data_IF_044075605772
#
_entry.id   IF_044075605772
#
_cell.length_a   1.000
_cell.length_b   1.000
_cell.length_c   1.000
_cell.angle_alpha   90.00
_cell.angle_beta   90.00
_cell.angle_gamma   90.00
#
_symmetry.space_group_name_H-M   'P 1'
#
loop_
_entity.id
_entity.type
_entity.pdbx_description
1 polymer ?
#
# COMPACT_ATOMS: atom_id res chain seq x y z
N UNK A 1 -7.45 -33.73 -2.19
CA UNK A 1 -7.82 -33.74 -0.30
C UNK A 1 -6.72 -32.67 0.53
N UNK A 2 -6.82 -31.74 0.42
CA UNK A 2 -7.82 -30.38 1.39
C UNK A 2 -6.78 -30.87 2.19
N UNK A 3 -6.60 -29.37 2.35
CA UNK A 3 -6.73 -28.67 4.01
C UNK A 3 -6.23 -26.74 3.50
N UNK A 4 -7.20 -26.72 3.15
CA UNK A 4 -6.63 -24.97 3.04
C UNK A 4 -7.07 -24.06 4.89
N UNK A 5 -6.24 -24.22 5.13
CA UNK A 5 -6.17 -23.10 6.30
C UNK A 5 -7.30 -21.89 6.64
N UNK A 6 -8.58 -21.94 6.68
CA UNK A 6 -8.91 -20.70 7.45
C UNK A 6 -8.65 -20.17 8.17
N UNK A 7 -8.23 -18.24 7.63
CA UNK A 7 -8.42 -17.20 8.73
C UNK A 7 -9.62 -17.03 9.31
N UNK A 8 -9.81 -16.60 10.46
CA UNK A 8 -10.63 -15.93 10.97
C UNK A 8 -11.10 -14.56 10.91
N UNK A 9 -11.51 -14.27 9.67
CA UNK A 9 -12.08 -12.57 9.81
C UNK A 9 -13.82 -12.59 10.00
N UNK A 10 -14.18 -12.22 11.34
CA UNK A 10 -15.40 -11.77 11.89
C UNK A 10 -15.33 -11.87 13.24
N UNK A 11 -15.12 -10.89 13.95
CA UNK A 11 -15.33 -10.46 15.18
C UNK A 11 -14.56 -8.90 15.51
N UNK A 12 -15.60 -7.82 15.12
CA UNK A 12 -15.01 -6.91 15.77
C UNK A 12 -15.93 -5.89 15.49
N UNK A 13 -17.13 -6.15 14.07
CA UNK A 13 -18.04 -5.38 14.01
C UNK A 13 -19.35 -5.27 14.30
N UNK A 14 -19.55 -5.30 15.75
CA UNK A 14 -20.85 -5.91 16.60
C UNK A 14 -21.34 -4.87 17.59
N UNK A 15 -20.75 -3.90 17.84
CA UNK A 15 -20.95 -2.92 18.43
C UNK A 15 -21.47 -1.38 17.84
N UNK A 16 -22.18 -1.11 16.96
CA UNK A 16 -22.52 0.37 16.68
C UNK A 16 -24.16 0.27 15.91
N UNK A 17 -24.91 -0.95 16.11
CA UNK A 17 -26.15 -0.65 15.86
C UNK A 17 -27.24 -0.82 16.94
N UNK A 18 -26.93 -0.21 17.88
CA UNK A 18 -27.90 -0.04 19.23
C UNK A 18 -27.77 1.81 19.27
N UNK A 19 -29.28 1.80 18.76
CA UNK A 19 -30.05 3.10 18.85
C UNK A 19 -30.43 3.43 17.76
N UNK A 20 -31.44 2.52 16.93
CA UNK A 20 -32.49 3.56 16.46
C UNK A 20 -34.18 2.49 16.73
N UNK A 21 -34.71 2.64 17.91
CA UNK A 21 -36.04 2.19 18.56
C UNK A 21 -36.91 2.41 17.46
N UNK A 22 -37.49 1.59 16.67
CA UNK A 22 -39.13 1.54 16.36
C UNK A 22 -39.15 0.13 16.65
N UNK A 23 -40.72 0.30 17.32
CA UNK A 23 -41.81 -0.79 17.82
C UNK A 23 -41.52 -2.25 16.49
N UNK A 24 -42.29 -3.68 16.58
CA UNK A 24 -42.15 -4.56 15.52
C UNK A 24 -43.58 -4.77 15.90
N UNK A 25 -44.37 -3.88 14.94
CA UNK A 25 -45.63 -4.05 14.05
C UNK A 25 -45.63 -3.67 13.12
N UNK A 26 -45.83 -4.11 11.46
CA UNK A 26 -46.01 -3.55 10.69
C UNK A 26 -46.12 -4.52 9.46
N UNK A 27 -47.12 -4.23 8.56
CA UNK A 27 -46.71 -4.89 7.43
C UNK A 27 -45.02 -5.12 6.23
N UNK A 28 -44.80 -6.44 6.22
CA UNK A 28 -43.81 -6.73 5.43
C UNK A 28 -43.62 -6.01 3.77
N UNK A 29 -44.90 -5.19 3.41
CA UNK A 29 -45.22 -4.98 1.80
C UNK A 29 -45.68 -3.52 1.02
N UNK A 30 -45.22 -2.98 2.58
CA UNK A 30 -45.63 -1.24 2.36
C UNK A 30 -43.96 -0.68 1.70
N UNK A 31 -44.08 -0.20 0.70
CA UNK A 31 -42.67 0.66 0.68
C UNK A 31 -42.84 1.96 0.70
N UNK A 32 -41.36 2.44 1.30
CA UNK A 32 -41.21 3.78 1.65
C UNK A 32 -42.14 5.05 0.89
N UNK A 33 -42.95 5.68 0.69
CA UNK A 33 -43.61 6.88 -0.70
C UNK A 33 -42.99 8.06 0.14
N UNK A 34 -41.94 8.59 -1.12
CA UNK A 34 -41.76 10.18 -1.17
C UNK A 34 -42.09 10.82 -1.85
N UNK A 35 -42.04 12.22 -2.01
CA UNK A 35 -42.32 13.09 -2.75
C UNK A 35 -41.44 14.30 -2.91
N UNK A 36 -41.22 14.33 -4.51
CA UNK A 36 -40.18 15.52 -4.53
C UNK A 36 -40.44 16.05 -5.61
N UNK A 37 -40.66 17.65 -5.68
CA UNK A 37 -40.83 18.74 -6.85
C UNK A 37 -40.31 18.74 -7.71
N UNK A 38 -38.51 18.42 -8.00
CA UNK A 38 -38.53 18.05 -9.05
C UNK A 38 -37.78 16.69 -9.61
N UNK A 39 -37.31 16.40 -11.11
CA UNK A 39 -36.83 14.91 -11.00
C UNK A 39 -35.04 15.21 -10.55
N UNK A 40 -34.89 16.27 -10.63
CA UNK A 40 -33.35 16.41 -10.01
C UNK A 40 -32.99 16.85 -8.61
N UNK A 41 -34.27 16.89 -7.68
CA UNK A 41 -34.26 16.49 -6.35
C UNK A 41 -34.56 15.23 -6.33
N UNK A 42 -34.98 14.08 -6.99
CA UNK A 42 -35.23 12.86 -6.90
C UNK A 42 -33.39 12.16 -7.22
N UNK A 43 -32.99 12.85 -8.07
CA UNK A 43 -31.54 11.84 -8.20
C UNK A 43 -30.58 12.56 -7.12
N UNK A 44 -30.57 13.76 -6.62
CA UNK A 44 -30.00 14.34 -5.46
C UNK A 44 -30.24 13.20 -4.15
N UNK A 45 -31.62 13.08 -3.97
CA UNK A 45 -31.73 12.55 -2.54
C UNK A 45 -31.35 10.74 -3.15
N UNK A 46 -31.30 10.70 -4.31
CA UNK A 46 -30.98 9.06 -4.41
C UNK A 46 -29.67 8.20 -4.41
N UNK A 47 -28.82 9.69 -4.76
CA UNK A 47 -27.10 9.64 -4.91
C UNK A 47 -27.29 9.38 -3.04
N UNK A 48 -27.73 10.54 -2.55
CA UNK A 48 -27.69 10.29 -1.25
C UNK A 48 -27.41 9.17 -0.53
N UNK A 49 -28.82 8.60 -0.79
CA UNK A 49 -29.41 7.31 -0.38
C UNK A 49 -28.32 6.29 -0.78
N UNK A 50 -27.82 6.09 -1.46
CA UNK A 50 -26.80 4.87 -2.60
C UNK A 50 -25.73 5.16 -1.40
N UNK A 51 -25.31 6.46 -1.24
CA UNK A 51 -23.79 6.70 -0.49
C UNK A 51 -23.98 6.29 1.17
N UNK A 52 -25.38 6.73 1.83
CA UNK A 52 -25.56 6.00 3.41
C UNK A 52 -25.83 4.71 3.22
N UNK A 53 -26.29 4.50 2.26
CA UNK A 53 -26.85 2.61 2.13
C UNK A 53 -25.48 1.53 1.47
N UNK A 54 -24.93 1.95 1.38
CA UNK A 54 -24.14 1.62 0.26
C UNK A 54 -24.21 0.89 -0.75
N UNK A 55 -24.73 1.31 -1.36
CA UNK A 55 -26.01 0.47 -2.88
C UNK A 55 -25.72 1.62 -3.94
N UNK A 56 -26.12 0.65 -5.11
CA UNK A 56 -26.81 1.53 -6.41
C UNK A 56 -27.50 0.74 -6.95
N UNK A 57 -28.48 1.76 -7.54
CA UNK A 57 -29.82 1.38 -8.29
C UNK A 57 -29.45 2.32 -9.41
N UNK A 58 -29.83 0.98 -10.64
CA UNK A 58 -29.54 1.13 -11.58
C UNK A 58 -30.62 0.78 -13.05
N UNK A 59 -31.07 1.50 -13.87
CA UNK A 59 -32.24 1.16 -14.77
C UNK A 59 -31.85 0.31 -15.70
N UNK A 60 -32.86 -0.71 -15.44
CA UNK A 60 -32.64 -2.32 -15.92
C UNK A 60 -33.43 -2.30 -17.87
N UNK A 61 -34.18 -1.60 -17.48
CA UNK A 61 -35.24 -0.92 -18.78
C UNK A 61 -35.90 0.51 -19.22
N UNK A 62 -35.81 0.94 -20.17
CA UNK A 62 -36.20 2.43 -20.64
C UNK A 62 -37.66 2.91 -19.92
N UNK A 63 -38.03 4.11 -19.93
CA UNK A 63 -39.19 4.38 -19.33
C UNK A 63 -40.24 4.34 -20.04
N UNK A 64 -41.30 4.23 -19.40
CA UNK A 64 -42.88 4.34 -19.87
C UNK A 64 -43.82 5.35 -19.88
N UNK A 65 -44.50 5.97 -21.19
CA UNK A 65 -45.03 6.46 -20.64
C UNK A 65 -46.72 6.33 -20.47
N UNK A 66 -46.58 6.89 -19.68
CA UNK A 66 -48.67 6.36 -19.56
C UNK A 66 -49.45 7.18 -20.20
N UNK A 67 -51.01 6.41 -20.52
CA UNK A 67 -52.14 7.33 -21.32
C UNK A 67 -52.21 8.89 -20.86
N UNK A 68 -51.65 8.81 -19.55
CA UNK A 68 -51.48 10.64 -18.82
C UNK A 68 -50.77 11.49 -19.22
N UNK A 69 -49.79 10.68 -19.77
CA UNK A 69 -48.44 11.32 -20.12
C UNK A 69 -47.25 11.64 -19.07
N UNK A 70 -47.47 10.38 -17.85
CA UNK A 70 -46.58 10.53 -17.03
C UNK A 70 -45.80 9.69 -17.04
N UNK A 71 -44.63 9.65 -16.59
CA UNK A 71 -43.19 8.69 -16.83
C UNK A 71 -43.01 7.44 -15.99
N UNK A 72 -43.21 6.67 -15.61
CA UNK A 72 -43.04 5.64 -14.67
C UNK A 72 -41.37 4.91 -15.38
N UNK A 73 -41.05 5.04 -14.16
CA UNK A 73 -39.84 4.15 -14.58
C UNK A 73 -38.91 3.55 -12.84
N UNK A 74 -37.82 2.08 -13.43
CA UNK A 74 -37.83 1.28 -11.91
C UNK A 74 -36.07 1.17 -12.27
N UNK A 75 -35.85 1.68 -10.91
CA UNK A 75 -34.19 1.17 -10.40
C UNK A 75 -33.95 0.01 -9.72
N UNK A 76 -33.40 -0.58 -10.41
CA UNK A 76 -33.51 -1.63 -9.34
C UNK A 76 -31.95 -1.95 -9.07
N UNK A 77 -31.76 -2.49 -7.81
CA UNK A 77 -30.16 -2.92 -7.36
C UNK A 77 -29.36 -3.14 -8.72
N UNK A 78 -28.30 -2.70 -8.45
CA UNK A 78 -27.34 -3.21 -9.60
C UNK A 78 -26.67 -4.79 -9.59
N UNK A 79 -27.17 -5.20 -8.46
CA UNK A 79 -26.87 -6.45 -8.11
C UNK A 79 -27.67 -7.60 -8.57
N UNK A 80 -29.11 -6.75 -8.50
CA UNK A 80 -30.28 -7.71 -8.85
C UNK A 80 -30.48 -8.39 -10.54
N UNK A 81 -31.00 -9.78 -10.55
CA UNK A 81 -30.83 -10.67 -11.55
C UNK A 81 -29.85 -11.55 -12.15
N UNK A 82 -29.97 -12.21 -12.80
CA UNK A 82 -28.70 -13.45 -13.81
C UNK A 82 -27.75 -12.29 -14.40
N UNK A 83 -26.72 -12.81 -14.13
CA UNK A 83 -25.48 -12.83 -14.99
C UNK A 83 -25.40 -13.53 -16.19
N UNK A 84 -25.78 -12.38 -17.59
CA UNK A 84 -25.62 -13.37 -18.96
C UNK A 84 -24.07 -13.02 -19.63
N UNK A 85 -23.36 -14.03 -20.05
CA UNK A 85 -22.07 -13.79 -20.18
C UNK A 85 -22.45 -12.88 -21.88
N UNK A 86 -21.20 -12.17 -22.05
CA UNK A 86 -21.48 -11.43 -23.35
C UNK A 86 -19.76 -11.75 -24.23
N UNK A 87 -19.95 -11.93 -25.47
CA UNK A 87 -18.55 -12.45 -26.27
C UNK A 87 -18.55 -13.69 -26.42
N UNK A 88 -16.95 -14.21 -26.42
CA UNK A 88 -16.71 -15.17 -27.50
C UNK A 88 -16.30 -16.59 -26.10
N UNK A 89 -16.35 -15.96 -24.95
CA UNK A 89 -16.26 -16.94 -23.84
C UNK A 89 -14.64 -17.13 -23.54
N UNK A 90 -13.68 -16.82 -24.30
CA UNK A 90 -12.55 -16.67 -24.03
C UNK A 90 -11.45 -16.65 -22.50
N UNK A 91 -12.47 -15.70 -21.84
CA UNK A 91 -12.03 -15.44 -20.51
C UNK A 91 -12.78 -16.07 -19.56
N UNK A 92 -12.11 -16.73 -18.90
CA UNK A 92 -12.70 -17.05 -17.47
C UNK A 92 -13.20 -15.65 -16.75
N UNK A 93 -14.53 -16.23 -15.69
CA UNK A 93 -14.80 -15.08 -14.56
C UNK A 93 -13.57 -14.59 -13.91
N UNK A 94 -13.94 -13.13 -13.14
CA UNK A 94 -12.75 -13.18 -12.41
C UNK A 94 -13.14 -13.85 -10.57
N UNK A 95 -12.28 -13.79 -10.22
CA UNK A 95 -12.41 -14.60 -9.05
C UNK A 95 -13.26 -14.66 -7.73
N UNK A 96 -13.77 -12.95 -7.87
CA UNK A 96 -14.68 -12.23 -6.95
C UNK A 96 -16.27 -12.47 -7.94
N UNK A 97 -16.28 -13.08 -9.10
CA UNK A 97 -17.29 -13.57 -9.79
C UNK A 97 -18.19 -12.09 -10.60
N UNK A 98 -19.38 -12.63 -10.53
CA UNK A 98 -20.19 -11.59 -10.93
C UNK A 98 -20.96 -10.92 -10.25
N UNK A 99 -21.35 -9.26 -10.57
CA UNK A 99 -21.84 -8.96 -9.78
C UNK A 99 -23.41 -8.67 -9.13
N UNK A 100 -23.95 -9.90 -10.03
CA UNK A 100 -25.13 -9.76 -10.16
C UNK A 100 -24.90 -11.35 -9.61
N UNK A 101 -26.65 -11.53 -8.33
CA UNK A 101 -26.56 -12.40 -7.26
C UNK A 101 -27.32 -13.68 -7.83
N UNK A 102 -27.83 -13.56 -9.33
CA UNK A 102 -28.24 -14.43 -9.76
C UNK A 102 -30.12 -14.54 -9.29
N UNK A 103 -30.32 -13.93 -8.94
CA UNK A 103 -32.06 -14.18 -8.15
C UNK A 103 -32.44 -12.66 -8.46
N UNK A 104 -33.83 -12.34 -8.25
CA UNK A 104 -34.09 -10.93 -8.04
C UNK A 104 -34.06 -10.28 -6.51
N UNK A 105 -33.24 -9.37 -6.32
CA UNK A 105 -32.90 -8.56 -5.42
C UNK A 105 -34.64 -7.69 -5.18
N UNK A 106 -34.70 -7.82 -3.70
CA UNK A 106 -36.08 -6.81 -3.53
C UNK A 106 -35.81 -5.74 -3.26
N UNK A 107 -35.19 -5.04 -3.07
CA UNK A 107 -34.50 -3.33 -3.43
C UNK A 107 -34.59 -2.99 -4.44
N UNK A 108 -35.77 -2.05 -4.82
CA UNK A 108 -35.91 -1.38 -6.37
C UNK A 108 -36.58 -0.02 -5.65
N UNK A 109 -36.04 1.11 -5.99
CA UNK A 109 -37.12 2.39 -6.38
C UNK A 109 -37.98 2.45 -7.62
N UNK A 110 -39.47 2.49 -7.21
CA UNK A 110 -40.40 2.83 -8.21
C UNK A 110 -40.22 4.75 -8.84
N UNK A 111 -40.65 5.02 -9.52
CA UNK A 111 -40.72 6.53 -9.95
C UNK A 111 -41.43 6.39 -10.90
N UNK A 112 -43.09 7.18 -10.57
CA UNK A 112 -43.50 8.23 -11.27
C UNK A 112 -43.29 9.65 -11.37
N UNK A 113 -43.01 10.69 -12.35
CA UNK A 113 -42.67 11.66 -12.75
C UNK A 113 -44.12 12.04 -13.87
N UNK A 114 -44.76 13.13 -13.04
CA UNK A 114 -45.80 14.09 -13.56
C UNK A 114 -44.91 15.21 -13.85
N UNK A 115 -46.26 16.28 -14.59
CA UNK A 115 -45.92 17.57 -14.61
C UNK A 115 -45.44 18.54 -13.88
N UNK A 116 -46.00 17.93 -12.50
CA UNK A 116 -45.66 19.05 -10.95
C UNK A 116 -45.11 18.39 -10.09
N UNK A 117 -44.80 16.66 -10.02
CA UNK A 117 -44.15 16.52 -8.76
C UNK A 117 -43.50 14.99 -9.55
N UNK A 118 -42.77 14.51 -8.58
CA UNK A 118 -41.95 12.92 -8.87
C UNK A 118 -42.54 12.37 -7.32
N UNK A 119 -43.37 11.27 -7.98
CA UNK A 119 -43.53 10.48 -6.52
C UNK A 119 -42.77 9.02 -6.78
N UNK A 120 -42.24 8.71 -5.68
CA UNK A 120 -41.29 7.50 -5.49
C UNK A 120 -41.28 6.66 -4.47
N UNK A 121 -41.88 5.36 -4.85
CA UNK A 121 -41.94 4.29 -3.69
C UNK A 121 -40.40 3.31 -3.90
N UNK A 122 -39.98 3.42 -2.42
CA UNK A 122 -39.08 3.22 -2.25
C UNK A 122 -38.65 1.88 -1.25
N UNK A 123 -37.89 0.59 -2.00
CA UNK A 123 -38.05 -0.80 -0.82
C UNK A 123 -36.51 -0.66 -0.74
N UNK A 124 -35.50 -0.02 0.74
CA UNK A 124 -34.35 -0.48 0.64
C UNK A 124 -33.73 -1.88 0.85
N UNK A 125 -34.52 -2.89 1.23
CA UNK A 125 -33.73 -4.19 1.85
C UNK A 125 -33.32 -5.08 0.85
N UNK A 126 -32.22 -5.15 1.08
CA UNK A 126 -31.06 -6.09 -0.01
C UNK A 126 -29.87 -6.30 0.81
N UNK A 127 -29.04 -7.35 0.79
CA UNK A 127 -27.89 -7.57 1.52
C UNK A 127 -26.64 -6.65 0.52
N UNK A 128 -25.82 -6.23 1.27
CA UNK A 128 -24.70 -5.40 0.91
C UNK A 128 -23.67 -6.07 0.50
N UNK A 129 -22.65 -5.93 -0.36
CA UNK A 129 -21.26 -6.35 -0.74
C UNK A 129 -20.47 -5.19 -1.69
N UNK A 130 -19.52 -4.47 -0.80
CA UNK A 130 -18.95 -3.61 -1.59
C UNK A 130 -18.52 -3.69 -2.16
N UNK A 131 -17.80 -5.09 -2.09
CA UNK A 131 -16.53 -5.21 -3.71
C UNK A 131 -17.12 -5.51 -4.56
N UNK A 132 -18.37 -5.37 -4.98
CA UNK A 132 -19.44 -5.02 -6.22
C UNK A 132 -19.70 -3.58 -6.70
N UNK A 133 -20.04 -3.15 -5.59
CA UNK A 133 -19.94 -1.18 -6.10
C UNK A 133 -18.79 -0.59 -6.79
N UNK A 134 -19.38 0.20 -7.83
CA UNK A 134 -18.35 0.99 -8.62
C UNK A 134 -18.33 2.16 -8.12
N UNK A 135 -17.01 2.81 -8.15
CA UNK A 135 -16.43 4.25 -7.55
C UNK A 135 -17.61 4.72 -8.37
N UNK A 136 -18.16 6.15 -7.26
CA UNK A 136 -19.24 6.83 -8.34
C UNK A 136 -18.43 7.74 -9.20
N UNK A 137 -19.01 8.53 -10.28
CA UNK A 137 -18.38 9.47 -10.60
C UNK A 137 -17.80 10.96 -10.14
N UNK A 138 -18.59 11.17 -8.97
CA UNK A 138 -17.73 12.53 -8.05
C UNK A 138 -16.07 11.47 -7.62
N UNK A 139 -15.82 10.30 -6.72
CA UNK A 139 -14.94 9.80 -6.54
C UNK A 139 -13.98 9.34 -7.59
N UNK A 140 -14.80 8.95 -8.66
CA UNK A 140 -13.72 9.13 -9.71
C UNK A 140 -12.86 10.35 -10.19
N UNK A 141 -13.60 11.34 -10.18
CA UNK A 141 -13.13 12.46 -10.28
C UNK A 141 -12.23 13.10 -9.31
N UNK A 142 -12.15 12.66 -8.13
CA UNK A 142 -11.69 12.81 -6.98
C UNK A 142 -10.34 12.16 -7.15
N UNK A 143 -10.20 11.03 -7.65
CA UNK A 143 -9.34 10.17 -7.68
C UNK A 143 -8.33 10.76 -8.95
N UNK A 144 -9.22 11.27 -9.92
CA UNK A 144 -8.42 11.60 -11.15
C UNK A 144 -7.82 12.74 -10.58
N UNK A 145 -8.70 14.20 -10.20
CA UNK A 145 -8.33 14.96 -9.24
C UNK A 145 -6.88 15.05 -8.51
N UNK A 146 -6.13 13.61 -7.74
CA UNK A 146 -5.16 13.57 -7.23
C UNK A 146 -3.81 13.84 -8.00
N UNK A 147 -4.13 13.47 -9.09
CA UNK A 147 -2.84 13.31 -10.04
C UNK A 147 -2.72 14.76 -10.25
N UNK A 148 -3.54 15.83 -9.95
CA UNK A 148 -3.98 16.98 -10.04
C UNK A 148 -3.75 18.37 -8.98
N UNK A 149 -4.11 17.42 -7.72
CA UNK A 149 -3.98 18.98 -6.62
C UNK A 149 -4.58 18.19 -4.86
N UNK A 150 -4.87 17.35 -4.65
CA UNK A 150 -5.59 16.94 -3.32
C UNK A 150 -5.41 15.62 -2.96
N UNK A 151 -5.76 15.67 -1.39
CA UNK A 151 -5.79 14.88 -0.55
C UNK A 151 -7.45 13.76 -0.56
N UNK A 152 -7.00 12.54 -0.71
CA UNK A 152 -8.49 11.93 -0.51
C UNK A 152 -8.93 11.59 1.01
N UNK A 153 -9.96 12.46 0.99
CA UNK A 153 -11.00 12.09 2.53
C UNK A 153 -11.40 10.63 2.49
N UNK A 154 -10.27 9.71 2.56
CA UNK A 154 -11.68 8.17 2.68
C UNK A 154 -11.86 8.14 4.00
N UNK A 155 -13.15 8.44 4.15
CA UNK A 155 -14.04 8.58 5.09
C UNK A 155 -15.10 6.88 5.05
N UNK A 156 -15.13 6.63 4.39
CA UNK A 156 -15.97 5.77 4.09
C UNK A 156 -16.07 4.50 2.54
N UNK A 157 -17.02 3.51 2.66
CA UNK A 157 -17.35 3.08 1.50
C UNK A 157 -16.47 2.34 0.38
N UNK A 158 -17.12 2.07 -0.49
CA UNK A 158 -15.80 1.70 -2.00
C UNK A 158 -14.80 2.53 -2.50
N UNK A 159 -14.65 3.28 -1.99
CA UNK A 159 -13.39 4.33 -1.96
C UNK A 159 -11.91 4.07 -1.45
N UNK A 160 -12.64 3.50 -0.15
CA UNK A 160 -11.75 2.22 0.84
C UNK A 160 -10.95 0.97 -0.16
N UNK A 161 -11.33 0.57 -1.04
CA UNK A 161 -11.26 -0.57 -1.59
C UNK A 161 -10.95 -0.18 -2.83
N UNK A 162 -10.01 0.92 -3.16
CA UNK A 162 -9.18 1.06 -4.52
C UNK A 162 -8.66 0.52 -5.45
N UNK A 163 -8.39 -0.67 -6.26
CA UNK A 163 -7.48 -1.56 -6.50
C UNK A 163 -6.63 -0.91 -7.72
N UNK A 164 -5.67 -1.21 -7.90
CA UNK A 164 -4.69 -0.54 -9.25
C UNK A 164 -5.32 -0.53 -11.00
N UNK A 165 -6.43 -1.61 -10.86
CA UNK A 165 -7.13 -1.50 -11.96
C UNK A 165 -8.37 -0.43 -12.14
N UNK A 166 -8.86 0.00 -10.90
CA UNK A 166 -9.64 0.80 -10.65
C UNK A 166 -8.71 2.67 -11.24
N UNK A 167 -7.63 2.70 -10.78
CA UNK A 167 -6.70 3.67 -11.12
C UNK A 167 -6.58 3.98 -12.72
N UNK A 168 -6.09 2.73 -13.29
CA UNK A 168 -5.99 2.30 -14.82
C UNK A 168 -7.43 2.93 -15.29
N UNK A 169 -8.49 2.70 -14.89
CA UNK A 169 -9.67 2.94 -15.92
C UNK A 169 -9.82 4.25 -15.41
N UNK A 170 -9.76 5.13 -14.10
CA UNK A 170 -9.61 6.57 -13.94
C UNK A 170 -8.78 6.90 -15.06
N UNK A 171 -7.62 6.52 -15.08
CA UNK A 171 -6.54 7.49 -16.12
C UNK A 171 -6.94 7.04 -17.86
N UNK A 172 -7.13 6.15 -17.82
CA UNK A 172 -7.79 5.98 -19.25
C UNK A 172 -9.21 7.35 -19.43
N UNK A 173 -10.06 6.60 -18.27
CA UNK A 173 -11.36 7.39 -18.56
C UNK A 173 -11.30 9.65 -18.67
N UNK A 174 -10.81 9.38 -18.14
CA UNK A 174 -10.37 11.00 -18.04
C UNK A 174 -8.86 11.62 -18.45
N UNK A 175 -8.40 10.63 -19.28
CA UNK A 175 -7.25 10.41 -20.38
C UNK A 175 -6.28 11.19 -19.90
N UNK A 176 -5.64 10.83 -18.74
CA UNK A 176 -4.85 11.23 -17.51
C UNK A 176 -3.22 11.01 -18.00
N UNK A 177 -2.92 9.88 -19.01
CA UNK A 177 -2.10 9.72 -19.95
C UNK A 177 -0.86 10.27 -20.19
N UNK A 178 -1.48 11.60 -20.51
CA UNK A 178 -0.58 12.46 -21.81
C UNK A 178 0.10 13.95 -20.82
N UNK A 179 -0.11 14.07 -19.76
CA UNK A 179 0.26 14.80 -18.57
C UNK A 179 1.37 14.57 -18.08
N UNK A 180 2.03 13.63 -17.59
CA UNK A 180 3.32 13.09 -16.71
C UNK A 180 4.61 13.53 -17.56
N UNK A 181 4.73 14.09 -18.92
CA UNK A 181 5.82 13.83 -19.55
C UNK A 181 5.95 15.75 -19.30
N UNK A 182 6.63 16.60 -19.11
CA UNK A 182 6.40 18.33 -19.13
C UNK A 182 7.76 18.28 -20.38
N UNK A 183 8.41 17.77 -20.64
CA UNK A 183 9.41 17.39 -22.30
C UNK A 183 10.15 16.64 -22.60
N UNK A 184 10.19 16.23 -23.88
CA UNK A 184 10.82 15.87 -24.30
C UNK A 184 11.59 15.22 -23.74
N UNK A 185 13.11 15.53 -22.97
CA UNK A 185 14.29 15.59 -22.76
C UNK A 185 14.02 15.40 -20.82
N UNK A 186 14.08 14.00 -20.72
CA UNK A 186 13.39 13.79 -19.23
C UNK A 186 14.11 14.53 -17.93
N UNK A 187 15.47 15.06 -18.34
CA UNK A 187 15.93 15.60 -17.43
C UNK A 187 15.63 17.01 -16.97
N UNK A 188 14.98 17.83 -18.23
CA UNK A 188 14.17 19.02 -18.42
C UNK A 188 12.40 18.75 -17.71
N UNK A 189 11.84 17.59 -17.97
CA UNK A 189 10.83 17.26 -17.60
C UNK A 189 10.56 17.08 -16.01
N UNK A 190 11.84 16.50 -15.41
CA UNK A 190 11.99 16.44 -14.40
C UNK A 190 11.84 17.56 -13.14
N UNK A 191 13.16 18.68 -14.36
CA UNK A 191 13.39 20.03 -13.28
C UNK A 191 11.84 20.79 -13.54
N UNK A 192 11.01 21.39 -14.46
CA UNK A 192 10.19 21.64 -14.92
C UNK A 192 8.92 20.73 -13.51
N UNK A 193 8.63 20.05 -13.01
CA UNK A 193 7.87 19.06 -12.41
C UNK A 193 8.27 19.74 -11.06
N UNK A 194 9.51 19.32 -10.45
CA UNK A 194 10.06 19.87 -9.17
C UNK A 194 9.49 21.59 -8.93
N UNK A 195 9.38 22.22 -10.28
CA UNK A 195 9.64 23.72 -10.28
C UNK A 195 7.78 23.99 -9.85
N UNK A 196 6.96 23.33 -10.37
CA UNK A 196 5.89 22.87 -10.42
C UNK A 196 5.50 22.83 -9.06
N UNK A 197 5.50 21.62 -8.42
CA UNK A 197 5.81 21.40 -6.92
C UNK A 197 5.93 22.67 -5.89
N UNK A 198 7.33 23.28 -6.41
CA UNK A 198 7.62 24.10 -5.26
C UNK A 198 6.68 25.43 -5.46
N UNK A 199 5.90 25.71 -6.46
CA UNK A 199 5.20 27.16 -6.71
C UNK A 199 3.86 26.06 -6.03
N UNK A 200 3.17 25.48 -6.45
CA UNK A 200 1.64 25.50 -5.89
C UNK A 200 1.63 25.02 -4.31
N UNK A 201 2.48 25.17 -3.41
CA UNK A 201 2.22 25.52 -2.35
C UNK A 201 2.25 23.92 -1.70
N UNK A 202 2.55 22.49 -2.75
CA UNK A 202 2.50 21.22 -2.01
C UNK A 202 4.26 21.30 -2.28
N UNK A 203 4.61 22.03 -1.56
CA UNK A 203 6.58 21.91 -1.32
C UNK A 203 7.34 20.41 -0.69
N UNK A 204 6.66 19.44 -1.55
CA UNK A 204 7.27 17.86 -1.55
C UNK A 204 8.66 17.90 -1.95
N UNK A 205 9.34 18.21 -1.90
CA UNK A 205 10.21 18.53 -2.82
C UNK A 205 11.81 19.13 -2.15
N UNK A 206 12.08 18.20 -0.27
CA UNK A 206 13.16 18.65 0.54
C UNK A 206 14.08 18.92 -0.36
N UNK A 207 14.77 18.14 -0.67
CA UNK A 207 16.43 18.72 -1.53
C UNK A 207 16.14 18.21 -3.71
N UNK A 208 16.55 19.05 -3.80
CA UNK A 208 17.43 18.72 -5.47
C UNK A 208 18.40 19.26 -5.63
N UNK A 209 19.27 17.76 -6.57
CA UNK A 209 20.26 18.56 -7.45
C UNK A 209 20.15 17.35 -8.67
N UNK A 210 20.32 18.37 -10.03
CA UNK A 210 20.09 17.94 -11.46
C UNK A 210 21.73 17.51 -11.98
N UNK A 211 21.72 16.83 -12.42
CA UNK A 211 23.26 16.62 -13.56
C UNK A 211 23.50 17.68 -14.31
N UNK A 212 24.88 17.85 -14.49
CA UNK A 212 25.49 19.41 -14.88
C UNK A 212 25.14 20.39 -14.05
N UNK A 213 24.68 20.75 -12.62
CA UNK A 213 24.74 21.69 -11.88
C UNK A 213 25.85 21.33 -11.11
N UNK A 214 26.88 22.60 -11.49
CA UNK A 214 28.31 22.61 -10.76
C UNK A 214 27.98 22.79 -9.02
N UNK A 215 28.56 22.98 -8.37
CA UNK A 215 28.04 23.05 -7.03
C UNK A 215 28.80 22.49 -6.07
N UNK A 216 29.54 22.14 -4.87
CA UNK A 216 30.67 21.87 -4.03
C UNK A 216 29.67 21.64 -2.86
N UNK A 217 28.17 21.45 -2.67
CA UNK A 217 27.22 21.43 -1.66
C UNK A 217 27.12 19.59 -1.67
N UNK A 218 27.46 19.41 0.00
CA UNK A 218 27.64 18.45 -0.06
C UNK A 218 28.61 17.30 -0.77
N UNK A 219 29.69 17.72 -1.28
CA UNK A 219 30.39 16.35 -1.91
C UNK A 219 29.93 15.67 -3.63
N UNK A 220 28.93 16.40 -3.68
CA UNK A 220 28.38 16.09 -5.05
C UNK A 220 29.22 16.47 -6.27
N UNK A 221 29.60 15.47 -7.40
CA UNK A 221 29.87 16.22 -8.78
C UNK A 221 28.59 16.24 -9.58
N UNK A 222 29.31 16.86 -10.24
CA UNK A 222 28.33 17.39 -11.76
C UNK A 222 27.61 16.72 -12.34
N UNK A 223 28.26 15.48 -12.53
CA UNK A 223 26.94 14.27 -12.64
C UNK A 223 25.91 13.49 -12.18
N UNK A 224 26.18 14.21 -10.69
CA UNK A 224 25.49 13.04 -9.81
C UNK A 224 23.84 13.66 -9.66
N UNK A 225 23.06 12.70 -9.34
CA UNK A 225 21.46 13.59 -9.58
C UNK A 225 21.18 13.02 -7.60
N UNK A 226 20.20 13.77 -7.22
CA UNK A 226 19.79 13.40 -5.84
C UNK A 226 18.03 14.28 -6.06
N UNK A 227 17.19 13.47 -5.91
CA UNK A 227 16.12 13.96 -5.91
C UNK A 227 15.24 13.44 -4.75
N UNK A 228 14.83 14.13 -3.44
CA UNK A 228 14.64 13.70 -2.57
C UNK A 228 12.81 14.37 -2.24
N UNK A 229 12.07 13.49 -2.03
CA UNK A 229 10.38 13.90 -1.93
C UNK A 229 10.26 12.95 -0.25
N UNK A 230 9.81 13.94 0.18
CA UNK A 230 8.53 13.87 1.60
C UNK A 230 7.66 15.01 1.32
N UNK A 231 6.49 14.45 1.63
CA UNK A 231 5.12 15.10 1.60
C UNK A 231 4.91 15.42 2.96
N UNK A 232 3.70 16.33 3.24
CA UNK A 232 3.10 16.41 4.52
C UNK A 232 2.91 15.42 5.54
N UNK A 233 1.95 14.43 4.80
CA UNK A 233 1.53 13.64 5.07
C UNK A 233 2.64 13.09 5.88
N UNK A 234 3.54 12.56 4.93
CA UNK A 234 4.75 11.77 5.64
C UNK A 234 5.71 12.29 6.26
N UNK A 235 5.73 13.54 6.39
CA UNK A 235 6.26 14.70 7.28
C UNK A 235 5.35 13.89 9.04
N UNK A 236 4.31 14.08 8.77
CA UNK A 236 3.27 14.18 9.72
C UNK A 236 3.71 12.12 10.64
N UNK A 237 4.12 11.56 9.57
CA UNK A 237 3.36 10.09 9.87
C UNK A 237 5.11 9.67 10.35
N UNK A 238 6.24 10.16 10.24
CA UNK A 238 7.75 10.02 10.51
C UNK A 238 7.85 10.77 11.75
N UNK A 239 6.88 12.12 12.45
CA UNK A 239 7.15 12.91 13.38
C UNK A 239 5.92 11.86 14.32
N UNK A 240 5.31 11.04 14.13
CA UNK A 240 3.91 10.02 15.09
C UNK A 240 4.86 8.76 15.24
N UNK A 241 5.50 8.41 14.50
CA UNK A 241 5.57 6.77 14.26
C UNK A 241 7.09 6.29 14.14
N UNK A 242 8.06 7.47 13.89
CA UNK A 242 9.89 7.27 13.62
C UNK A 242 10.23 7.17 15.47
N UNK A 243 9.71 7.62 15.87
CA UNK A 243 10.44 6.95 17.63
C UNK A 243 10.48 5.90 17.71
N UNK A 244 9.56 4.86 17.51
CA UNK A 244 9.59 3.24 17.61
C UNK A 244 10.89 2.75 16.77
N UNK A 245 10.62 3.27 14.93
CA UNK A 245 11.40 1.86 14.33
C UNK A 245 11.49 3.35 12.92
N UNK A 246 13.01 3.24 13.08
CA UNK A 246 13.20 3.30 11.24
C UNK A 246 13.50 2.21 10.71
N UNK A 247 12.98 2.17 9.40
CA UNK A 247 13.42 0.90 8.13
C UNK A 247 13.56 1.91 7.23
N UNK A 248 14.94 1.87 6.43
CA UNK A 248 15.46 2.18 4.77
C UNK A 248 15.64 0.66 4.28
N UNK A 249 15.46 1.01 3.18
CA UNK A 249 15.90 0.05 1.77
C UNK A 249 16.40 0.51 0.64
N UNK A 250 17.20 0.24 0.21
CA UNK A 250 17.66 0.34 -1.25
C UNK A 250 17.08 -0.35 -2.50
N UNK A 251 16.63 0.09 -3.33
CA UNK A 251 16.00 -0.32 -4.65
C UNK A 251 16.77 -0.35 -5.91
N UNK A 252 17.43 -1.52 -6.57
CA UNK A 252 18.85 -1.18 -7.29
C UNK A 252 18.12 -2.00 -8.81
N UNK A 253 18.50 -1.03 -9.78
CA UNK A 253 18.28 -1.43 -11.32
C UNK A 253 16.91 -1.51 -12.08
N UNK A 254 16.17 -1.10 -11.45
CA UNK A 254 14.50 -1.07 -12.06
C UNK A 254 14.24 0.02 -12.96
N UNK A 255 15.34 0.56 -13.70
CA UNK A 255 15.22 1.29 -15.00
C UNK A 255 15.75 1.34 -16.07
N UNK A 256 15.53 2.32 -17.02
CA UNK A 256 16.85 2.66 -18.11
C UNK A 256 17.69 3.43 -17.80
N UNK A 257 17.42 4.29 -17.11
CA UNK A 257 18.74 4.99 -16.35
C UNK A 257 19.60 5.05 -15.18
N UNK A 258 19.52 3.72 -14.53
CA UNK A 258 20.58 3.05 -13.68
C UNK A 258 20.36 3.60 -12.25
N UNK A 259 19.02 4.54 -12.11
CA UNK A 259 19.00 5.53 -11.15
C UNK A 259 18.61 4.12 -9.61
N UNK A 260 18.95 4.59 -8.53
CA UNK A 260 18.19 3.62 -7.12
C UNK A 260 17.26 4.64 -6.24
N UNK A 261 16.54 3.56 -6.15
CA UNK A 261 15.52 4.34 -5.05
C UNK A 261 15.66 3.66 -3.52
N UNK A 262 16.09 5.03 -3.20
CA UNK A 262 16.34 4.87 -0.87
C UNK A 262 14.76 5.02 -0.63
N UNK A 263 13.92 4.37 0.18
CA UNK A 263 12.94 4.39 0.64
C UNK A 263 13.10 4.36 2.54
N UNK A 264 12.41 5.82 3.25
CA UNK A 264 12.49 5.44 4.80
C UNK A 264 11.06 4.90 4.96
N UNK A 265 10.86 4.46 6.24
CA UNK A 265 10.00 3.64 6.52
C UNK A 265 9.58 3.71 7.99
N UNK A 266 8.63 4.05 8.49
CA UNK A 266 8.23 3.94 9.71
C UNK A 266 6.76 2.87 10.16
N UNK A 267 7.00 2.03 11.04
CA UNK A 267 5.98 1.23 11.44
C UNK A 267 4.37 1.53 12.17
N UNK A 268 3.24 1.50 11.51
CA UNK A 268 2.55 2.00 12.50
C UNK A 268 2.29 1.40 13.62
N UNK A 269 1.27 1.61 14.56
CA UNK A 269 0.26 0.69 15.52
C UNK A 269 -0.33 -0.88 15.36
N UNK A 270 -1.01 -0.57 14.02
CA UNK A 270 -1.58 -1.84 13.47
C UNK A 270 -0.28 -2.47 12.29
N UNK A 271 1.13 -2.15 12.60
CA UNK A 271 2.39 -3.08 11.58
C UNK A 271 2.04 -3.01 10.11
N UNK A 272 1.88 -2.30 9.88
CA UNK A 272 2.31 -1.55 8.43
C UNK A 272 3.38 -1.06 8.43
N UNK A 273 3.87 -0.95 7.41
CA UNK A 273 5.09 -0.12 6.93
C UNK A 273 4.19 1.19 5.91
N UNK A 274 4.58 2.63 6.48
CA UNK A 274 4.58 3.64 5.72
C UNK A 274 5.70 3.85 5.34
N UNK A 275 5.73 4.35 4.00
CA UNK A 275 6.96 4.71 3.26
C UNK A 275 7.08 6.58 4.06
N UNK A 276 7.84 7.17 4.57
CA UNK A 276 7.77 8.47 4.40
C UNK A 276 8.79 9.31 4.28
N UNK A 277 9.65 9.08 3.03
CA UNK A 277 10.42 9.42 2.45
C UNK A 277 10.81 8.76 1.33
N UNK A 278 11.33 9.37 -0.11
CA UNK A 278 11.77 8.86 -0.66
C UNK A 278 13.06 9.39 -1.52
N UNK A 279 13.71 9.00 -1.84
CA UNK A 279 15.42 9.53 -2.55
C UNK A 279 16.17 8.81 -3.79
N UNK A 280 15.89 9.54 -5.04
CA UNK A 280 15.99 9.20 -6.00
C UNK A 280 17.77 9.56 -6.65
N UNK A 281 18.92 8.61 -6.41
CA UNK A 281 20.15 8.91 -6.73
C UNK A 281 20.41 7.99 -8.06
N UNK A 282 21.72 8.31 -8.70
CA UNK A 282 22.81 7.37 -9.39
C UNK A 282 23.78 7.16 -9.17
N UNK A 283 23.62 7.84 -7.64
CA UNK A 283 24.83 6.84 -6.59
C UNK A 283 24.58 6.82 -5.39
N UNK A 284 25.63 5.50 -5.24
CA UNK A 284 25.07 4.60 -4.07
C UNK A 284 25.93 5.08 -3.12
N UNK A 285 26.53 6.07 -2.16
CA UNK A 285 27.52 6.32 -1.63
C UNK A 285 26.67 7.15 -0.21
N UNK A 286 27.50 7.14 1.12
CA UNK A 286 27.39 7.49 2.29
C UNK A 286 27.13 8.74 2.75
N UNK A 287 27.67 9.67 1.32
CA UNK A 287 27.91 11.41 1.11
C UNK A 287 26.27 11.46 0.81
N UNK A 288 25.63 10.79 -0.15
CA UNK A 288 24.26 10.89 -0.96
C UNK A 288 23.39 10.33 0.49
N UNK A 289 23.63 9.23 0.81
CA UNK A 289 22.55 9.38 2.64
C UNK A 289 22.54 10.32 3.41
N UNK A 290 23.83 11.02 3.92
CA UNK A 290 24.15 11.90 4.58
C UNK A 290 23.28 13.16 4.20
N UNK A 291 23.01 13.25 2.56
CA UNK A 291 22.16 14.74 2.29
C UNK A 291 20.59 14.42 2.68
N UNK A 292 20.50 12.88 2.52
CA UNK A 292 19.19 12.13 2.64
C UNK A 292 18.30 12.51 3.67
N UNK A 293 19.24 12.21 4.99
CA UNK A 293 18.77 12.16 6.20
C UNK A 293 18.76 13.82 6.36
N UNK A 294 19.98 14.60 6.42
CA UNK A 294 19.90 16.13 6.14
C UNK A 294 18.69 16.72 5.91
N UNK A 295 18.32 16.12 4.71
CA UNK A 295 16.61 16.80 4.06
C UNK A 295 15.31 16.52 5.00
N UNK A 296 15.59 15.12 5.61
CA UNK A 296 14.91 15.09 6.47
C UNK A 296 15.03 15.80 7.94
N UNK A 297 15.65 15.70 8.16
CA UNK A 297 16.19 16.35 9.91
C UNK A 297 15.90 18.00 9.60
N UNK A 298 15.94 18.64 7.94
CA UNK A 298 15.51 20.22 7.84
C UNK A 298 14.35 20.34 8.11
N UNK A 299 13.26 18.90 7.27
CA UNK A 299 11.93 19.07 7.35
C UNK A 299 11.32 18.99 8.49
N UNK A 300 11.60 17.72 9.16
CA UNK A 300 10.98 17.42 10.84
C UNK A 300 12.17 17.56 12.17
N UNK A 301 13.19 18.20 12.03
CA UNK A 301 14.37 17.49 13.55
C UNK A 301 14.81 16.73 13.38
N UNK A 302 15.43 16.29 14.75
CA UNK A 302 16.04 15.08 15.10
C UNK A 302 15.03 14.04 15.23
N UNK A 303 15.33 12.63 14.89
CA UNK A 303 14.55 11.76 15.00
C UNK A 303 14.84 10.70 16.06
N UNK A 304 14.76 10.65 17.39
CA UNK A 304 15.34 9.48 18.24
C UNK A 304 14.48 8.15 18.21
N UNK A 305 15.15 8.09 17.60
CA UNK A 305 14.59 6.65 17.29
C UNK A 305 15.13 5.42 18.13
N UNK A 306 14.22 4.08 18.76
CA UNK A 306 14.93 3.11 19.63
C UNK A 306 15.18 1.85 18.51
N UNK A 307 14.94 1.93 17.70
CA UNK A 307 15.40 0.76 16.62
C UNK A 307 15.74 1.64 14.77
N UNK A 308 17.04 1.49 14.19
CA UNK A 308 17.28 1.67 13.08
C UNK A 308 17.58 0.05 12.45
N UNK A 309 16.58 -0.10 10.75
CA UNK A 309 16.95 -1.80 10.49
C UNK A 309 16.97 -1.10 9.19
N UNK A 310 18.30 -1.35 8.11
CA UNK A 310 18.66 -1.19 6.96
C UNK A 310 18.87 -2.76 6.73
N UNK A 311 19.50 -3.10 5.31
CA UNK A 311 20.19 -3.73 4.59
C UNK A 311 21.65 -4.24 4.88
N UNK A 312 22.49 -5.44 4.55
CA UNK A 312 23.57 -5.27 4.89
C UNK A 312 24.61 -4.53 4.23
N UNK A 313 24.29 -3.29 4.11
CA UNK A 313 25.64 -2.04 4.20
C UNK A 313 25.51 -1.18 4.99
N UNK A 314 26.93 -0.82 5.05
CA UNK A 314 26.84 0.11 6.31
C UNK A 314 26.73 1.58 6.35
N UNK A 315 26.93 2.11 4.79
CA UNK A 315 26.58 3.26 4.45
C UNK A 315 25.06 3.61 5.21
N UNK A 316 24.29 3.51 5.24
CA UNK A 316 23.19 3.59 5.46
C UNK A 316 23.35 4.39 7.06
N UNK A 317 23.46 3.31 8.32
CA UNK A 317 23.82 3.86 9.20
C UNK A 317 24.83 4.62 9.72
N UNK A 318 25.79 4.24 8.92
CA UNK A 318 26.96 5.54 9.02
C UNK A 318 26.47 7.00 8.98
N UNK A 319 25.76 7.02 7.88
CA UNK A 319 24.74 8.57 7.41
C UNK A 319 23.95 8.56 8.14
N UNK A 320 23.18 7.92 8.95
CA UNK A 320 22.00 8.34 9.79
C UNK A 320 22.97 8.43 10.99
N UNK A 321 23.74 7.84 11.99
CA UNK A 321 24.79 7.95 12.95
C UNK A 321 24.69 9.79 13.34
N UNK A 322 25.85 10.15 11.89
CA UNK A 322 26.41 11.33 11.55
C UNK A 322 25.17 12.18 11.91
N UNK A 323 24.14 11.96 11.02
CA UNK A 323 22.99 13.40 10.91
C UNK A 323 21.69 13.34 12.01
N UNK A 324 21.69 11.82 12.57
CA UNK A 324 20.67 12.19 13.65
C UNK A 324 20.95 11.34 15.12
N UNK A 325 22.09 10.88 15.43
CA UNK A 325 22.67 10.26 16.15
C UNK A 325 22.63 8.54 16.23
N UNK A 326 23.45 8.55 17.39
CA UNK A 326 23.42 6.71 17.63
C UNK A 326 21.64 6.33 18.14
N UNK A 327 22.12 5.09 17.57
CA UNK A 327 20.77 4.15 17.28
C UNK A 327 20.33 3.23 18.71
N UNK A 328 20.22 2.64 19.83
CA UNK A 328 19.72 1.73 20.60
C UNK A 328 20.26 0.07 19.80
N UNK A 329 19.30 0.10 19.05
CA UNK A 329 18.88 -1.13 18.59
C UNK A 329 19.17 -1.12 16.76
N UNK A 330 20.34 -1.34 16.04
CA UNK A 330 20.87 -1.52 14.44
C UNK A 330 20.61 -3.10 14.24
N UNK A 331 19.47 -3.33 13.70
CA UNK A 331 19.33 -4.17 13.25
C UNK A 331 19.27 -4.27 11.30
N UNK A 332 19.68 -5.66 11.23
CA UNK A 332 19.69 -5.79 9.55
C UNK A 332 18.67 -6.42 8.99
N UNK A 333 17.99 -6.08 7.84
CA UNK A 333 16.76 -6.97 7.44
C UNK A 333 16.71 -8.54 7.11
N UNK A 334 15.93 -8.98 7.70
CA UNK A 334 16.27 -10.57 7.35
C UNK A 334 15.89 -11.01 6.64
N UNK A 335 14.91 -10.14 6.08
CA UNK A 335 15.19 -10.91 3.93
C UNK A 335 16.74 -10.52 3.23
N UNK A 336 17.35 -9.68 3.29
CA UNK A 336 18.72 -9.30 3.00
C UNK A 336 19.85 -10.18 3.63
N UNK A 337 19.38 -10.48 4.92
CA UNK A 337 20.06 -11.45 5.62
C UNK A 337 19.82 -12.90 4.78
N UNK A 338 19.21 -13.41 5.02
CA UNK A 338 18.46 -14.86 4.20
C UNK A 338 19.25 -15.02 2.79
N UNK A 339 18.69 -13.43 2.17
CA UNK A 339 18.79 -13.73 0.49
C UNK A 339 20.50 -13.87 0.47
N UNK A 340 21.23 -12.63 1.27
CA UNK A 340 22.81 -12.85 1.45
C UNK A 340 23.41 -14.06 1.43
N UNK A 341 22.64 -14.91 2.36
CA UNK A 341 23.24 -16.31 3.06
C UNK A 341 22.86 -17.63 1.88
N UNK A 342 21.50 -17.31 1.24
CA UNK A 342 21.24 -18.44 -0.26
C UNK A 342 22.20 -17.50 -0.68
N UNK A 343 22.34 -16.75 -1.51
CA UNK A 343 23.52 -16.84 -2.51
C UNK A 343 24.87 -17.35 -2.41
N UNK A 344 25.38 -17.49 -0.95
CA UNK A 344 26.18 -17.86 -0.79
C UNK A 344 26.55 -19.28 -0.53
N UNK A 345 25.55 -19.96 -0.29
CA UNK A 345 24.98 -21.60 0.03
C UNK A 345 25.80 -22.28 -1.54
N UNK A 346 26.09 -21.47 -2.52
CA UNK A 346 26.54 -22.17 -3.88
C UNK A 346 27.81 -22.70 -3.81
N UNK A 347 28.60 -21.90 -2.59
CA UNK A 347 29.99 -22.11 -1.93
C UNK A 347 29.83 -23.98 -1.33
N UNK A 348 28.67 -24.61 -0.96
CA UNK A 348 28.06 -25.70 -0.85
C UNK A 348 27.87 -26.17 -2.28
N UNK A 349 29.21 -26.99 -2.58
CA UNK A 349 28.67 -27.71 -3.75
C UNK A 349 28.19 -28.90 -3.69
N UNK A 350 27.88 -30.05 -2.70
CA UNK A 350 27.28 -30.81 -2.29
C UNK A 350 26.17 -30.65 -2.36
N UNK A 351 24.92 -31.01 -2.98
CA UNK A 351 23.59 -30.44 -2.69
C UNK A 351 22.65 -30.71 -1.68
N UNK A 352 22.98 -32.25 -0.68
CA UNK A 352 22.70 -32.25 0.28
C UNK A 352 23.48 -31.83 1.63
N UNK A 353 24.30 -31.64 1.22
CA UNK A 353 25.00 -30.70 2.77
C UNK A 353 24.47 -29.49 2.85
N UNK A 354 23.93 -28.67 1.19
CA UNK A 354 23.36 -27.53 1.59
C UNK A 354 22.03 -27.35 2.00
N UNK A 355 21.17 -28.38 1.70
CA UNK A 355 19.85 -28.27 2.12
C UNK A 355 20.09 -28.69 3.49
N UNK A 356 20.96 -29.45 4.33
CA UNK A 356 21.15 -29.33 5.28
C UNK A 356 21.28 -28.66 6.27
N UNK A 357 22.47 -27.42 6.15
CA UNK A 357 23.10 -26.07 6.13
C UNK A 357 21.99 -24.69 6.15
N UNK A 358 21.44 -24.99 5.11
CA UNK A 358 20.12 -24.11 4.88
C UNK A 358 18.90 -24.25 6.03
N UNK A 359 18.79 -25.44 6.19
CA UNK A 359 17.79 -25.97 7.52
C UNK A 359 17.98 -25.61 8.74
N UNK A 360 19.62 -25.60 9.06
CA UNK A 360 20.44 -25.35 9.85
C UNK A 360 20.27 -23.63 10.04
N UNK A 361 20.73 -22.95 9.16
CA UNK A 361 20.84 -21.86 8.99
C UNK A 361 19.32 -21.00 9.70
N UNK A 362 18.43 -21.76 8.91
CA UNK A 362 16.62 -20.90 9.49
C UNK A 362 16.28 -21.73 11.19
N UNK A 363 17.14 -22.84 11.74
CA UNK A 363 16.90 -22.76 13.12
C UNK A 363 17.69 -21.87 13.85
N UNK A 364 19.44 -21.82 13.37
CA UNK A 364 20.13 -20.74 14.02
C UNK A 364 19.34 -18.90 14.10
N UNK A 365 18.74 -18.89 12.83
CA UNK A 365 17.92 -17.44 13.20
C UNK A 365 16.75 -17.03 13.63
N UNK A 366 16.34 -18.18 13.59
CA UNK A 366 14.97 -18.11 14.20
C UNK A 366 14.78 -18.70 16.16
N UNK A 367 16.27 -18.98 16.46
CA UNK A 367 16.20 -19.00 17.91
C UNK A 367 15.86 -17.96 18.95
N UNK A 368 15.19 -18.38 19.96
CA UNK A 368 14.57 -17.02 20.80
C UNK A 368 15.29 -17.27 22.58
N UNK A 369 15.61 -18.11 22.18
CA UNK A 369 16.65 -18.03 23.65
C UNK A 369 18.24 -17.78 23.43
N UNK A 370 18.62 -16.96 24.01
CA UNK A 370 19.76 -16.78 24.28
C UNK A 370 21.11 -17.64 24.85
N UNK A 371 20.62 -18.22 25.77
CA UNK A 371 21.43 -19.33 26.09
C UNK A 371 21.56 -20.64 24.47
N UNK A 372 20.40 -21.22 24.34
CA UNK A 372 20.10 -22.08 23.14
C UNK A 372 20.47 -21.69 21.91
N UNK A 373 20.45 -20.16 21.83
CA UNK A 373 21.14 -19.54 20.97
C UNK A 373 22.78 -19.86 20.40
N UNK A 374 23.41 -19.23 21.64
CA UNK A 374 24.34 -19.82 21.76
C UNK A 374 25.39 -20.91 22.03
N UNK A 375 24.68 -21.85 22.42
CA UNK A 375 25.14 -23.24 22.21
C UNK A 375 25.01 -23.24 20.90
N UNK A 376 24.02 -23.37 20.25
CA UNK A 376 23.49 -23.89 18.77
C UNK A 376 24.30 -23.07 17.51
N UNK A 377 24.86 -21.92 17.91
CA UNK A 377 26.04 -20.94 16.85
C UNK A 377 26.83 -21.60 17.00
N UNK A 378 27.84 -21.77 18.42
CA UNK A 378 29.02 -22.19 18.20
C UNK A 378 29.11 -24.14 17.85
N UNK A 379 27.99 -24.83 17.51
CA UNK A 379 28.09 -26.19 17.14
C UNK A 379 27.75 -25.92 15.37
N UNK A 380 26.90 -24.85 15.20
CA UNK A 380 26.65 -24.69 13.82
C UNK A 380 28.20 -24.46 13.30
N UNK A 381 28.71 -23.51 13.59
CA UNK A 381 30.30 -22.83 13.34
C UNK A 381 31.08 -24.29 13.10
N UNK A 382 31.26 -25.08 13.95
CA UNK A 382 31.71 -26.03 14.41
C UNK A 382 32.02 -26.90 13.37
N UNK A 383 30.89 -27.26 13.24
CA UNK A 383 29.97 -28.62 12.13
C UNK A 383 30.21 -27.83 10.61
N UNK A 384 30.30 -26.71 10.34
CA UNK A 384 30.71 -25.92 8.79
C UNK A 384 32.00 -25.79 8.96
N UNK A 385 32.87 -25.91 10.06
CA UNK A 385 34.35 -25.48 9.60
C UNK A 385 34.89 -26.86 9.16
N UNK A 386 34.33 -28.06 10.08
CA UNK A 386 35.41 -29.52 10.09
C UNK A 386 34.95 -30.23 8.96
N UNK A 387 33.70 -29.88 8.36
CA UNK A 387 33.41 -29.85 6.91
C UNK A 387 34.11 -29.53 5.68
N UNK A 388 34.86 -30.19 5.07
CA UNK A 388 35.16 -29.87 4.05
C UNK A 388 34.69 -29.51 2.72
N UNK A 389 33.39 -29.66 2.88
CA UNK A 389 32.30 -29.51 2.04
C UNK A 389 31.61 -28.21 2.06
N UNK A 390 31.74 -27.30 3.30
CA UNK A 390 31.00 -26.48 4.20
C UNK A 390 31.66 -25.56 4.69
N UNK A 391 33.63 -25.90 4.35
CA UNK A 391 34.51 -25.15 5.24
C UNK A 391 34.21 -23.24 4.54
N UNK A 392 34.19 -23.67 3.33
CA UNK A 392 34.15 -22.13 2.71
C UNK A 392 33.27 -21.32 3.02
N UNK A 393 31.84 -21.68 3.13
CA UNK A 393 30.78 -21.41 3.94
C UNK A 393 30.67 -20.78 5.12
N UNK A 394 31.41 -21.98 6.15
CA UNK A 394 31.42 -21.45 7.28
C UNK A 394 32.66 -20.33 7.64
N UNK A 395 33.45 -19.93 6.63
CA UNK A 395 34.21 -19.25 7.12
C UNK A 395 33.77 -17.68 6.52
N UNK A 396 32.77 -17.68 5.63
CA UNK A 396 32.14 -16.64 4.92
C UNK A 396 31.56 -16.07 6.05
N UNK A 397 30.53 -17.43 6.85
CA UNK A 397 29.39 -17.41 7.80
C UNK A 397 30.42 -16.53 9.20
N UNK A 398 31.06 -17.12 9.21
CA UNK A 398 32.12 -16.91 10.86
C UNK A 398 32.39 -15.22 10.76
N UNK A 399 32.89 -14.83 9.40
CA UNK A 399 33.61 -13.78 8.78
C UNK A 399 32.47 -12.32 9.01
N UNK A 400 31.40 -12.70 8.69
CA UNK A 400 29.87 -11.87 8.00
C UNK A 400 28.97 -12.02 9.37
N UNK A 401 28.90 -13.06 9.66
CA UNK A 401 27.52 -12.33 10.76
C UNK A 401 27.85 -13.14 12.36
N UNK A 402 29.01 -14.59 12.68
CA UNK A 402 28.78 -15.04 13.52
C UNK A 402 29.37 -13.58 14.69
N UNK A 403 29.79 -12.83 14.21
CA UNK A 403 30.74 -11.56 14.97
C UNK A 403 29.52 -10.44 15.43
N UNK A 404 28.43 -10.61 14.42
CA UNK A 404 27.57 -9.64 15.11
C UNK A 404 25.98 -10.02 15.18
N UNK A 405 25.99 -10.92 16.15
CA UNK A 405 24.16 -11.93 15.83
C UNK A 405 23.23 -10.57 16.53
N UNK A 406 23.97 -9.75 17.38
CA UNK A 406 22.92 -8.61 17.98
C UNK A 406 22.25 -8.22 16.49
N UNK A 407 22.60 -8.09 15.61
CA UNK A 407 21.95 -7.45 14.41
C UNK A 407 20.86 -8.18 13.80
N UNK A 408 20.99 -9.71 13.51
CA UNK A 408 20.45 -10.36 12.67
C UNK A 408 19.74 -11.57 13.57
N UNK A 409 20.12 -12.61 14.20
CA UNK A 409 19.26 -13.44 15.45
C UNK A 409 18.22 -12.85 16.04
N UNK A 410 16.36 -13.45 16.21
CA UNK A 410 15.60 -13.31 16.57
C UNK A 410 15.38 -13.25 18.45
N UNK A 411 16.37 -13.89 18.99
CA UNK A 411 16.96 -14.22 20.12
C UNK A 411 16.85 -12.77 20.85
N UNK A 412 18.21 -12.21 19.96
CA UNK A 412 18.55 -10.42 20.48
C UNK A 412 16.95 -9.15 19.82
N UNK A 413 16.20 -9.94 19.50
CA UNK A 413 15.12 -9.02 18.59
C UNK A 413 13.87 -8.91 19.59
N UNK A 414 13.60 -9.97 20.58
CA UNK A 414 12.78 -9.80 21.53
C UNK A 414 12.30 -8.80 22.31
N UNK A 415 10.88 -8.24 22.16
CA UNK A 415 10.53 -7.10 22.97
C UNK A 415 10.44 -6.26 21.62
N UNK A 416 10.99 -6.18 20.52
CA UNK A 416 10.94 -5.50 19.79
C UNK A 416 9.92 -5.18 18.32
N UNK A 417 9.53 -6.23 18.62
CA UNK A 417 8.27 -6.41 17.58
C UNK A 417 8.28 -6.75 16.34
N UNK A 418 9.53 -6.87 16.38
CA UNK A 418 10.19 -7.07 14.75
C UNK A 418 10.90 -8.50 14.44
N UNK A 419 9.49 -9.05 14.74
CA UNK A 419 10.13 -11.01 14.63
C UNK A 419 9.62 -11.09 12.97
N UNK A 420 9.45 -10.79 11.98
CA UNK A 420 9.01 -10.98 11.00
C UNK A 420 9.20 -9.97 9.72
N UNK A 421 9.38 -10.45 8.64
CA UNK A 421 9.84 -9.79 7.48
C UNK A 421 8.39 -8.70 6.81
N UNK A 422 7.50 -8.59 7.36
CA UNK A 422 6.04 -8.11 6.71
C UNK A 422 6.59 -6.79 6.40
N UNK A 423 7.26 -5.78 7.07
CA UNK A 423 7.23 -4.61 6.17
C UNK A 423 7.84 -4.01 4.89
N UNK A 424 8.89 -4.37 4.72
CA UNK A 424 9.81 -4.20 3.92
C UNK A 424 9.20 -5.12 2.47
N UNK A 425 8.57 -6.98 2.85
CA UNK A 425 8.33 -7.75 2.01
C UNK A 425 7.23 -7.34 1.59
N UNK A 426 5.94 -6.60 2.08
CA UNK A 426 4.77 -5.91 1.40
C UNK A 426 5.02 -4.94 0.06
N UNK A 427 6.37 -4.31 0.53
CA UNK A 427 6.68 -3.21 -1.08
C UNK A 427 7.20 -4.06 -1.88
N UNK A 428 8.59 -5.43 -1.56
CA UNK A 428 9.02 -6.30 -2.41
C UNK A 428 7.64 -6.85 -3.09
N UNK A 429 6.60 -8.07 -3.09
CA UNK A 429 5.64 -8.71 -3.22
C UNK A 429 4.69 -8.44 -4.21
N UNK A 430 5.00 -7.04 -4.50
CA UNK A 430 3.59 -5.99 -4.93
C UNK A 430 4.64 -6.13 -6.71
N UNK A 431 5.86 -6.41 -7.08
CA UNK A 431 6.08 -6.57 -8.38
C UNK A 431 6.05 -7.44 -9.05
#
# INVERSE_FOLDING_TARGET
MEDIIKLPSLFLFEKAFENCSCSPTGDLNEGILKEFSTFSEFVTWKEEEENKTMSKYVRQRGSKTLKNGDIVMNYHCCRSGTYKPKGKGVKSLKSQGSAKIGISCPAIIKVRQSTENVVVQYFPNHENQLEHLRLSDSDRAAVAGIDIREEITVDSGRKMLIEKKDIHNIKRDFNINGYIKRHEVDVVSVKLWTQEMKNNGENCIVFFKKQGQSGNDYGLKDEDFVLIIMTDFQKEMITKYGKDKICIDGTHGLNSYDFNLYSVLVVDEHKNGIPVAFCFSNKSSEDVFRIYFSAIRNAVGIIETTTFMTDDAPAFYNAWSYVMGTVKNVLLCAWHVTRNWHQNLNKIKNPEKRKIVNKALKAVKEELCLETFSKLMKKFIQELLNDSDTCEFGKYFQQNYAKRPEKWAYCYRKGLGINTNMYLESLHKKN
#
